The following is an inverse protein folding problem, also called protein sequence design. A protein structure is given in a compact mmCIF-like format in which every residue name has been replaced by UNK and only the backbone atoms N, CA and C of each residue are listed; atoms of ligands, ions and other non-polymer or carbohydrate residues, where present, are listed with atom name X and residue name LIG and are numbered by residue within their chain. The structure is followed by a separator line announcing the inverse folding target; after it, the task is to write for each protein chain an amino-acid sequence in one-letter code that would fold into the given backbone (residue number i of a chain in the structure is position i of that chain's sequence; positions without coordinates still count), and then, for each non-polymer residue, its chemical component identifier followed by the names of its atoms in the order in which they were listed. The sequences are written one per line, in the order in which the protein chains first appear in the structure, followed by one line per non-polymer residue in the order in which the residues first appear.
data_IF_427164412640
#
_entry.id   IF_427164412640
#
_cell.length_a   1.000
_cell.length_b   1.000
_cell.length_c   1.000
_cell.angle_alpha   90.00
_cell.angle_beta   90.00
_cell.angle_gamma   90.00
#
_symmetry.space_group_name_H-M   'P 1'
#
loop_
_entity.id
_entity.type
_entity.pdbx_description
1 polymer ?
#
# COMPACT_ATOMS: atom_id res chain seq x y z
N UNK A 1 -20.02 8.41 -12.99
CA UNK A 1 -19.22 7.84 -14.16
C UNK A 1 -18.94 6.85 -13.92
N UNK A 2 -18.02 5.81 -14.98
CA UNK A 2 -17.71 4.23 -15.66
C UNK A 2 -16.30 4.60 -15.58
N UNK A 3 -15.73 4.96 -14.30
CA UNK A 3 -14.08 4.77 -14.00
C UNK A 3 -13.42 3.85 -13.13
N UNK A 4 -12.40 3.36 -13.37
CA UNK A 4 -11.52 2.16 -12.19
C UNK A 4 -11.08 2.97 -11.30
N UNK A 5 -10.84 2.54 -10.09
CA UNK A 5 -10.45 3.70 -9.15
C UNK A 5 -9.49 2.71 -8.20
N UNK A 6 -8.61 3.19 -7.44
CA UNK A 6 -7.71 3.09 -6.53
C UNK A 6 -7.42 3.80 -5.66
N UNK A 7 -8.00 3.73 -4.49
CA UNK A 7 -8.04 4.54 -3.38
C UNK A 7 -7.17 4.09 -2.24
N UNK A 8 -5.97 5.02 -1.61
CA UNK A 8 -5.11 4.73 -0.57
C UNK A 8 -5.18 5.42 0.65
N UNK A 9 -5.51 4.93 1.75
CA UNK A 9 -5.35 6.02 2.87
C UNK A 9 -4.24 5.10 3.94
N UNK A 10 -3.15 5.89 4.27
CA UNK A 10 -2.12 5.35 5.41
C UNK A 10 -2.34 6.29 6.05
N UNK A 11 -2.53 5.65 7.36
CA UNK A 11 -2.70 6.34 8.45
C UNK A 11 -1.79 5.83 9.96
N UNK A 12 -1.64 6.66 11.32
CA UNK A 12 -0.76 5.86 11.97
C UNK A 12 -0.59 4.54 12.37
N UNK A 13 -1.71 3.72 12.09
CA UNK A 13 -2.06 2.44 12.52
C UNK A 13 -2.01 1.54 11.53
N UNK A 14 -2.87 2.42 10.71
CA UNK A 14 -4.01 1.02 9.65
C UNK A 14 -3.59 1.73 8.27
N UNK A 15 -3.65 1.09 7.50
CA UNK A 15 -3.57 1.43 5.49
C UNK A 15 -4.69 0.54 4.85
N UNK A 16 -5.32 1.46 4.49
CA UNK A 16 -7.18 1.30 3.90
C UNK A 16 -6.67 1.05 2.12
N UNK A 17 -6.98 -0.20 1.68
CA UNK A 17 -6.86 0.13 0.47
C UNK A 17 -8.20 -0.13 -0.39
N UNK A 18 -8.53 0.76 -1.23
CA UNK A 18 -9.88 0.64 -2.20
C UNK A 18 -10.00 0.41 -3.17
N UNK A 19 -10.74 -0.22 -3.80
CA UNK A 19 -10.49 -0.19 -5.58
C UNK A 19 -11.90 -0.58 -6.12
N UNK A 20 -12.45 0.21 -7.36
CA UNK A 20 -13.20 -0.45 -8.29
C UNK A 20 -12.92 -0.96 -9.74
N UNK A 21 -13.04 -1.91 -9.59
CA UNK A 21 -12.41 -2.45 -11.29
C UNK A 21 -13.58 -3.22 -11.79
N UNK A 22 -13.79 -3.84 -13.20
CA UNK A 22 -14.28 -4.52 -13.88
C UNK A 22 -15.48 -3.94 -14.39
N UNK A 23 -15.85 -4.84 -15.69
CA UNK A 23 -16.94 -3.92 -16.37
C UNK A 23 -18.55 -3.68 -15.46
N UNK A 24 -18.75 -4.26 -14.19
CA UNK A 24 -19.23 -3.88 -13.28
C UNK A 24 -19.05 -3.20 -12.02
N UNK A 25 -17.81 -2.24 -12.19
CA UNK A 25 -17.77 -1.91 -11.31
C UNK A 25 -17.98 -1.75 -9.72
N UNK A 26 -17.04 -3.22 -9.94
CA UNK A 26 -16.90 -4.10 -8.17
C UNK A 26 -16.00 -3.25 -7.10
N UNK A 27 -16.39 -2.59 -6.15
CA UNK A 27 -16.15 -2.46 -4.94
C UNK A 27 -15.29 -3.10 -4.16
N UNK A 28 -14.38 -3.11 -3.82
CA UNK A 28 -13.40 -3.60 -2.51
C UNK A 28 -12.95 -2.80 -1.70
N UNK A 29 -12.65 -3.11 -0.80
CA UNK A 29 -11.58 -2.47 0.58
C UNK A 29 -11.05 -3.39 1.37
N UNK A 30 -10.06 -3.47 2.27
CA UNK A 30 -9.37 -3.90 2.44
C UNK A 30 -8.56 -3.21 3.50
N UNK A 31 -8.57 -3.67 4.47
CA UNK A 31 -7.69 -2.74 5.48
C UNK A 31 -6.64 -3.46 6.13
N UNK A 32 -5.38 -3.41 6.24
CA UNK A 32 -4.24 -3.62 6.93
C UNK A 32 -3.83 -2.99 8.25
N UNK A 33 -4.35 -3.89 9.31
CA UNK A 33 -4.51 -3.30 10.96
C UNK A 33 -2.81 -3.05 11.04
N UNK A 34 -1.56 -3.99 10.60
CA UNK A 34 -0.69 -3.93 11.38
C UNK A 34 0.24 -3.32 10.10
N UNK A 35 -0.40 -2.12 9.24
CA UNK A 35 0.80 -0.98 8.46
C UNK A 35 0.35 0.33 8.76
N UNK A 36 1.06 0.69 9.00
CA UNK A 36 0.64 2.25 9.56
C UNK A 36 1.82 2.79 10.06
N UNK A 37 1.57 3.90 9.92
CA UNK A 37 2.98 5.41 9.90
C UNK A 37 3.78 5.31 11.03
N UNK A 38 2.97 5.38 12.54
CA UNK A 38 3.00 5.70 13.64
C UNK A 38 2.94 4.55 14.55
N UNK A 39 1.99 3.90 15.28
CA UNK A 39 2.07 3.23 15.79
C UNK A 39 1.78 2.10 15.33
N UNK A 40 2.34 1.91 13.98
CA UNK A 40 2.56 0.22 13.71
C UNK A 40 3.95 0.19 12.69
N UNK A 41 4.61 1.40 12.72
CA UNK A 41 6.00 1.48 11.87
C UNK A 41 6.72 0.27 11.99
N UNK A 42 6.96 0.00 12.87
CA UNK A 42 7.46 -1.42 13.69
C UNK A 42 7.35 -2.58 12.73
N UNK A 43 5.70 -2.62 12.92
CA UNK A 43 5.19 -3.80 11.81
C UNK A 43 5.50 -3.63 10.46
N UNK A 44 5.72 -2.81 10.08
CA UNK A 44 5.83 -2.57 8.99
C UNK A 44 7.24 -2.94 8.43
N UNK A 45 8.21 -2.41 9.55
CA UNK A 45 10.12 -2.91 9.33
C UNK A 45 9.76 -4.12 9.54
N UNK A 46 9.04 -4.89 10.40
CA UNK A 46 9.29 -6.47 10.51
C UNK A 46 8.80 -7.39 9.28
N UNK A 47 7.70 -6.87 8.48
CA UNK A 47 6.37 -7.30 7.49
C UNK A 47 7.22 -6.97 5.96
N UNK A 48 8.17 -5.90 6.18
CA UNK A 48 8.87 -5.53 4.57
C UNK A 48 10.39 -6.02 4.84
N UNK A 49 10.93 -6.29 6.17
CA UNK A 49 12.73 -6.09 6.38
C UNK A 49 13.06 -4.89 6.00
N UNK A 50 14.05 -5.00 6.20
CA UNK A 50 15.44 -3.63 6.21
C UNK A 50 15.79 -3.15 5.16
N UNK A 51 16.16 -4.20 4.05
CA UNK A 51 16.90 -4.27 3.05
C UNK A 51 16.37 -3.61 2.06
N UNK A 52 14.23 -3.91 2.04
CA UNK A 52 13.33 -3.42 1.00
C UNK A 52 13.23 -1.68 1.39
N UNK A 53 13.23 -1.62 2.81
CA UNK A 53 13.16 -0.26 3.04
C UNK A 53 14.94 0.69 2.72
N UNK A 54 16.08 0.00 2.93
CA UNK A 54 17.03 0.98 3.19
C UNK A 54 17.27 0.99 1.29
N UNK A 55 16.51 0.10 0.24
CA UNK A 55 16.54 0.33 -1.24
C UNK A 55 16.45 1.95 -1.46
N UNK A 56 14.90 2.31 -0.45
CA UNK A 56 15.44 3.67 -1.06
C UNK A 56 15.44 4.98 -0.49
N UNK A 57 16.73 4.32 0.39
CA UNK A 57 17.61 5.54 1.48
C UNK A 57 18.77 5.53 0.48
N UNK A 58 18.62 7.49 -0.24
CA UNK A 58 19.77 7.34 -1.14
C UNK A 58 20.88 8.03 -0.28
N UNK A 59 20.93 7.81 1.12
CA UNK A 59 22.23 8.37 1.54
C UNK A 59 23.24 6.82 2.71
N UNK A 60 24.30 7.06 2.73
CA UNK A 60 25.02 5.62 3.75
C UNK A 60 24.14 5.83 5.01
N UNK A 61 23.30 5.15 5.68
CA UNK A 61 23.53 5.10 7.10
C UNK A 61 23.47 3.57 7.36
N UNK A 62 24.07 3.72 8.44
CA UNK A 62 24.00 2.16 9.17
C UNK A 62 22.56 1.62 9.66
N UNK A 63 22.56 0.30 9.76
CA UNK A 63 21.68 -0.19 9.95
C UNK A 63 21.06 -0.09 11.40
N UNK A 64 21.65 -0.09 12.39
CA UNK A 64 21.46 0.33 13.86
C UNK A 64 20.93 1.41 14.14
N UNK A 65 21.31 2.69 13.17
CA UNK A 65 20.92 3.99 13.49
C UNK A 65 19.85 4.30 12.61
N UNK A 66 19.29 3.65 11.58
CA UNK A 66 17.94 3.27 10.78
C UNK A 66 17.05 3.04 11.86
N UNK A 67 17.24 1.85 12.99
CA UNK A 67 16.92 1.04 13.70
C UNK A 67 16.37 2.07 14.78
N UNK A 68 17.38 2.55 15.02
CA UNK A 68 16.91 3.59 16.08
C UNK A 68 15.90 4.68 15.81
N UNK A 69 16.23 5.19 14.59
CA UNK A 69 15.02 6.43 14.20
C UNK A 69 13.68 5.89 14.07
N UNK A 70 13.50 4.37 13.75
CA UNK A 70 11.97 4.01 13.52
C UNK A 70 11.59 3.38 15.01
N UNK A 71 12.03 3.24 16.11
CA UNK A 71 12.14 3.14 17.50
C UNK A 71 11.91 4.45 18.43
N UNK A 72 12.42 5.31 17.96
CA UNK A 72 12.12 6.74 18.38
C UNK A 72 10.87 7.28 17.53
N UNK A 73 10.01 6.95 16.65
CA UNK A 73 9.36 7.25 15.87
C UNK A 73 8.33 6.86 16.95
N UNK A 74 8.40 4.95 16.95
CA UNK A 74 7.24 4.34 17.15
C UNK A 74 7.12 4.63 18.65
N UNK A 75 7.92 5.18 20.00
CA UNK A 75 7.38 5.54 21.19
C UNK A 75 7.11 7.31 21.44
N UNK A 76 6.83 7.92 20.15
CA UNK A 76 6.79 9.23 19.81
C UNK A 76 5.77 9.46 18.83
N UNK A 77 4.85 8.83 18.71
CA UNK A 77 3.95 8.39 17.08
C UNK A 77 3.36 9.99 16.85
N UNK A 78 3.48 11.23 17.42
CA UNK A 78 2.79 12.51 16.92
C UNK A 78 3.61 13.05 16.26
N UNK A 79 5.29 12.89 16.52
CA UNK A 79 6.76 13.70 16.02
C UNK A 79 6.31 13.39 14.46
N UNK A 80 6.46 14.82 14.05
CA UNK A 80 7.18 14.72 13.06
C UNK A 80 8.44 14.90 12.14
N UNK A 81 9.24 14.74 11.55
CA UNK A 81 10.25 14.55 10.62
C UNK A 81 10.97 15.72 11.04
N UNK A 82 11.98 15.99 11.77
CA UNK A 82 12.65 17.34 12.26
C UNK A 82 14.01 17.52 11.51
N UNK A 83 14.65 16.30 10.84
CA UNK A 83 15.78 16.57 9.78
C UNK A 83 15.35 15.72 8.47
N UNK A 84 15.93 16.11 7.89
CA UNK A 84 16.04 15.32 6.28
C UNK A 84 16.01 13.66 5.84
N UNK A 85 16.83 13.29 6.69
CA UNK A 85 17.11 12.10 7.25
C UNK A 85 15.82 11.10 7.56
N UNK A 86 15.22 11.69 8.96
CA UNK A 86 13.85 11.68 9.00
C UNK A 86 12.57 11.29 8.22
N UNK A 87 13.02 12.39 7.23
CA UNK A 87 11.49 12.40 6.53
C UNK A 87 12.28 11.75 5.44
N UNK A 88 13.02 11.63 4.88
CA UNK A 88 13.38 10.28 3.62
C UNK A 88 13.43 8.87 4.52
N UNK A 89 13.52 8.71 5.50
CA UNK A 89 13.18 7.49 6.31
C UNK A 89 12.01 7.21 6.15
N UNK A 90 11.26 8.16 6.42
CA UNK A 90 9.72 7.93 7.05
C UNK A 90 8.92 7.86 5.82
N UNK A 91 9.05 8.39 3.98
CA UNK A 91 8.61 8.63 3.04
C UNK A 91 9.53 6.94 2.29
N UNK A 92 10.73 6.40 3.11
CA UNK A 92 11.26 5.12 2.65
C UNK A 92 10.11 3.99 3.76
N UNK A 93 9.59 3.83 4.03
CA UNK A 93 8.88 2.92 5.26
C UNK A 93 7.32 3.27 4.50
N UNK A 94 7.02 4.50 4.34
CA UNK A 94 5.53 4.60 4.08
C UNK A 94 5.48 3.88 2.52
N UNK A 95 6.49 3.82 1.18
CA UNK A 95 6.59 3.17 0.17
C UNK A 95 6.17 1.82 0.18
N UNK A 96 7.08 1.12 1.45
CA UNK A 96 6.73 -0.55 1.99
C UNK A 96 5.51 -0.65 2.17
N UNK A 97 4.83 0.44 3.59
CA UNK A 97 3.56 0.28 3.83
C UNK A 97 2.77 0.09 2.45
N UNK A 98 2.49 1.26 1.77
CA UNK A 98 1.59 0.98 1.16
C UNK A 98 1.72 -0.12 -0.36
N UNK A 99 3.12 -0.29 -0.35
CA UNK A 99 3.49 -1.78 -1.11
C UNK A 99 2.79 -3.25 -0.89
N UNK A 100 2.89 -2.96 0.73
CA UNK A 100 2.26 -4.84 1.28
C UNK A 100 1.05 -4.43 1.34
N UNK A 101 0.02 -3.08 1.75
CA UNK A 101 -1.41 -3.33 2.25
C UNK A 101 -2.06 -3.21 0.45
N UNK A 102 -1.03 -3.10 -0.75
CA UNK A 102 -1.70 -3.49 -1.95
C UNK A 102 -1.29 -4.52 -2.18
N UNK A 103 -0.42 -5.14 -2.22
CA UNK A 103 -0.52 -6.98 -2.36
C UNK A 103 -1.33 -7.75 -1.67
N UNK A 104 -1.49 -7.15 -0.31
CA UNK A 104 -2.63 -7.62 0.56
C UNK A 104 -3.97 -7.72 0.22
N UNK A 105 -4.54 -6.31 -0.17
CA UNK A 105 -5.65 -5.76 -1.49
C UNK A 105 -5.90 -6.69 -2.33
N UNK A 106 -4.93 -7.03 -3.32
CA UNK A 106 -5.08 -7.93 -4.45
C UNK A 106 -5.37 -9.16 -3.96
N UNK A 107 -5.03 -9.86 -2.96
CA UNK A 107 -5.41 -11.41 -2.52
C UNK A 107 -6.65 -11.31 -2.69
N UNK A 108 -7.41 -10.61 -1.62
CA UNK A 108 -8.82 -10.43 -1.22
C UNK A 108 -9.94 -10.10 -2.43
N UNK A 109 -9.04 -8.80 -3.53
CA UNK A 109 -10.01 -8.62 -4.57
C UNK A 109 -9.25 -9.68 -5.44
N UNK A 110 -9.83 -10.72 -5.49
CA UNK A 110 -9.74 -11.47 -6.08
C UNK A 110 -11.82 -11.98 -7.02
N UNK A 111 -11.19 -12.82 -8.42
CA UNK A 111 -12.98 -13.12 -8.50
C UNK A 111 -13.13 -14.76 -7.70
N UNK A 112 -14.37 -14.50 -7.38
CA UNK A 112 -15.04 -15.58 -6.60
C UNK A 112 -14.63 -16.68 -6.44
N UNK A 113 -13.89 -17.75 -5.68
CA UNK A 113 -13.46 -18.88 -5.90
C UNK A 113 -14.68 -19.62 -5.27
N UNK A 114 -15.42 -20.41 -6.36
CA UNK A 114 -16.64 -21.43 -5.96
C UNK A 114 -17.84 -21.66 -5.92
N UNK A 115 -18.28 -20.39 -6.60
CA UNK A 115 -19.48 -19.80 -7.22
C UNK A 115 -19.59 -21.08 -8.84
N UNK A 116 -20.42 -22.26 -8.45
CA UNK A 116 -20.78 -22.99 -9.16
C UNK A 116 -21.97 -21.92 -10.58
N UNK A 117 -20.97 -21.64 -11.54
CA UNK A 117 -21.93 -21.12 -12.77
C UNK A 117 -22.32 -22.00 -13.52
N UNK A 118 -23.41 -22.30 -13.86
CA UNK A 118 -24.21 -23.16 -14.77
C UNK A 118 -23.04 -23.12 -16.34
N UNK A 119 -22.21 -24.17 -16.41
CA UNK A 119 -21.32 -24.43 -17.73
C UNK A 119 -22.00 -24.62 -19.02
N UNK A 120 -21.68 -23.25 -19.85
CA UNK A 120 -21.42 -23.93 -20.95
C UNK A 120 -20.50 -24.41 -21.51
N UNK A 121 -20.61 -25.25 -22.32
CA UNK A 121 -18.84 -26.20 -22.69
C UNK A 121 -18.07 -24.92 -23.38
N UNK A 122 -18.31 -23.57 -24.35
CA UNK A 122 -17.85 -22.68 -24.68
C UNK A 122 -16.85 -21.52 -23.61
N UNK A 123 -17.27 -21.37 -22.59
CA UNK A 123 -16.83 -20.49 -21.17
C UNK A 123 -15.36 -21.20 -20.76
N UNK A 124 -15.55 -22.83 -20.63
CA UNK A 124 -14.24 -23.43 -19.99
C UNK A 124 -13.27 -22.98 -20.66
N UNK A 125 -12.86 -22.64 -22.29
CA UNK A 125 -11.88 -22.29 -22.71
C UNK A 125 -11.55 -20.97 -22.52
N UNK A 126 -12.03 -19.96 -21.97
CA UNK A 126 -11.85 -18.15 -22.27
C UNK A 126 -11.39 -18.59 -20.49
N UNK A 127 -11.18 -19.38 -19.85
CA UNK A 127 -10.85 -19.58 -18.08
C UNK A 127 -9.41 -18.77 -18.15
N UNK A 128 -9.57 -17.81 -17.90
CA UNK A 128 -8.82 -17.01 -17.16
C UNK A 128 -8.64 -17.32 -15.27
N UNK A 129 -7.30 -17.89 -15.07
CA UNK A 129 -6.90 -18.49 -14.02
C UNK A 129 -8.05 -18.14 -12.68
N UNK A 130 -8.89 -18.72 -12.05
CA UNK A 130 -9.84 -18.81 -11.23
C UNK A 130 -8.71 -17.91 -9.68
N UNK A 131 -9.11 -17.03 -9.45
CA UNK A 131 -8.28 -16.56 -7.80
C UNK A 131 -7.79 -15.88 -8.28
N UNK A 132 -7.41 -15.50 -9.71
CA UNK A 132 -7.20 -14.01 -10.09
C UNK A 132 -7.16 -12.58 -9.49
N UNK A 133 -6.59 -11.65 -9.22
CA UNK A 133 -7.19 -10.75 -8.92
C UNK A 133 -8.08 -9.67 -9.63
N UNK A 134 -8.86 -8.87 -9.62
CA UNK A 134 -9.69 -8.53 -10.10
C UNK A 134 -9.30 -6.66 -10.43
N UNK A 135 -7.80 -6.81 -9.88
CA UNK A 135 -7.44 -5.40 -9.94
C UNK A 135 -6.69 -4.97 -11.04
N UNK A 136 -6.66 -4.18 -12.30
CA UNK A 136 -6.29 -4.20 -12.78
C UNK A 136 -5.31 -2.31 -13.36
N UNK A 137 -4.16 -2.68 -13.23
CA UNK A 137 -3.63 -1.34 -13.11
C UNK A 137 -3.19 -0.84 -14.84
N UNK A 138 -3.42 -1.76 -15.66
CA UNK A 138 -3.07 -1.66 -17.04
C UNK A 138 -4.57 -0.67 -17.37
N UNK A 139 -5.78 -0.38 -16.97
CA UNK A 139 -6.89 0.35 -16.66
C UNK A 139 -7.56 1.18 -16.12
N UNK A 140 -6.75 1.24 -15.14
CA UNK A 140 -6.69 2.37 -13.65
C UNK A 140 -6.75 3.73 -14.54
N UNK A 141 -7.92 4.32 -13.82
CA UNK A 141 -8.12 5.60 -14.58
C UNK A 141 -7.81 6.60 -13.81
N UNK A 142 -7.85 6.39 -12.15
CA UNK A 142 -7.18 7.49 -10.91
C UNK A 142 -7.35 6.98 -10.26
N UNK A 143 -5.74 7.37 -9.52
CA UNK A 143 -5.09 6.96 -8.10
C UNK A 143 -5.56 7.97 -7.16
N UNK A 144 -6.11 7.70 -6.28
CA UNK A 144 -6.14 9.08 -4.79
C UNK A 144 -5.80 8.12 -3.99
N UNK A 145 -4.80 9.25 -3.10
CA UNK A 145 -4.02 9.02 -2.16
C UNK A 145 -4.50 9.86 -0.92
N UNK A 146 -4.09 9.33 0.29
CA UNK A 146 -4.63 10.26 1.71
C UNK A 146 -4.06 9.39 2.65
N UNK A 147 -4.00 10.33 3.62
CA UNK A 147 -2.96 10.07 5.02
C UNK A 147 -1.80 11.37 4.85
N UNK A 148 -1.49 11.36 6.55
CA UNK A 148 -0.68 12.28 6.99
C UNK A 148 0.76 12.29 6.28
N UNK A 149 1.36 11.09 5.88
CA UNK A 149 2.88 11.40 5.06
C UNK A 149 2.08 11.55 3.60
N UNK A 150 1.74 11.21 3.25
CA UNK A 150 0.95 11.69 1.70
C UNK A 150 0.62 12.98 1.65
N UNK A 151 -0.28 13.74 2.42
CA UNK A 151 -0.62 14.89 2.34
C UNK A 151 0.23 15.88 3.20
N UNK A 152 0.94 15.67 3.83
CA UNK A 152 2.22 16.94 4.34
C UNK A 152 3.83 16.72 3.53
N UNK A 153 3.66 16.01 2.38
CA UNK A 153 4.74 16.01 1.73
C UNK A 153 5.97 17.09 1.42
N UNK A 154 6.97 17.38 1.45
CA UNK A 154 6.72 19.08 1.46
C UNK A 154 6.67 19.25 0.16
N UNK A 155 7.53 18.31 -1.09
CA UNK A 155 7.20 18.44 -2.28
C UNK A 155 5.86 17.70 -2.95
N UNK A 156 5.10 17.55 -3.43
CA UNK A 156 3.58 16.97 -4.13
C UNK A 156 4.38 16.14 -4.97
N UNK A 157 5.31 16.08 -5.42
CA UNK A 157 6.17 14.51 -6.57
C UNK A 157 6.19 13.63 -5.34
N UNK A 158 7.06 13.87 -4.69
CA UNK A 158 7.60 12.81 -2.97
C UNK A 158 6.21 11.93 -2.84
N UNK A 159 4.98 12.24 -2.79
CA UNK A 159 3.44 11.84 -2.68
C UNK A 159 3.82 10.74 -3.70
N UNK A 160 3.78 11.68 -5.06
CA UNK A 160 3.42 10.89 -6.84
C UNK A 160 5.05 9.34 -6.37
N UNK A 161 5.73 9.74 -5.87
CA UNK A 161 6.95 8.61 -6.03
C UNK A 161 6.97 7.73 -4.63
N UNK A 162 5.87 8.63 -3.43
CA UNK A 162 5.71 6.92 -2.83
C UNK A 162 4.29 6.04 -2.66
N UNK A 163 3.26 6.67 -3.74
CA UNK A 163 2.22 6.09 -4.30
C UNK A 163 2.98 4.99 -5.52
#
# INVERSE_FOLDING_TARGET
EQIEVVGVDIGGATTDVFSVFTEDYVFNRTVSANLGMSYSISNVLASSGLANIMRWVPFDINENELRNMIKNKMIRPTTIPSLLEELVLEQAIAKEALRLAFEQHKEFASSLKGMQRQRDISEAFSQSTSGASIVNLMTLSLLVGSGGVLSHAPRRFQTVMML
#
